data_IF_092064056946
#
_entry.id   IF_092064056946
#
_cell.length_a   1.000
_cell.length_b   1.000
_cell.length_c   1.000
_cell.angle_alpha   90.00
_cell.angle_beta   90.00
_cell.angle_gamma   90.00
#
_symmetry.space_group_name_H-M   'P 1'
#
loop_
_entity.id
_entity.type
_entity.pdbx_description
1 polymer ?
#
# COMPACT_ATOMS: atom_id res chain seq x y z
N UNK A 1 -4.12 -2.82 36.83
CA UNK A 1 -5.55 -2.77 36.74
C UNK A 1 -5.82 -2.18 35.58
N UNK A 2 -5.29 -0.63 35.47
CA UNK A 2 -5.94 0.08 34.36
C UNK A 2 -5.64 -1.28 32.97
N UNK A 3 -4.54 -1.16 32.99
CA UNK A 3 -4.21 -2.43 31.70
C UNK A 3 -5.06 -3.28 31.36
N UNK A 4 -5.38 -3.97 32.24
CA UNK A 4 -6.95 -5.26 31.96
C UNK A 4 -7.71 -4.50 31.26
N UNK A 5 -8.33 -3.14 32.50
CA UNK A 5 -9.49 -2.62 31.65
C UNK A 5 -9.62 -2.23 30.70
N UNK A 6 -8.52 -1.75 30.36
CA UNK A 6 -8.47 -1.40 28.57
C UNK A 6 -8.27 -2.32 28.10
N UNK A 7 -7.46 -3.20 27.98
CA UNK A 7 -7.74 -4.66 27.07
C UNK A 7 -8.98 -5.53 27.68
N UNK A 8 -10.43 -5.39 28.44
CA UNK A 8 -10.98 -5.80 28.52
C UNK A 8 -12.12 -4.83 27.53
N UNK A 9 -12.01 -3.96 27.78
CA UNK A 9 -12.59 -3.15 26.62
C UNK A 9 -12.33 -3.14 25.12
N UNK A 10 -11.21 -3.13 24.97
CA UNK A 10 -10.60 -3.62 23.81
C UNK A 10 -11.20 -5.00 23.20
N UNK A 11 -11.31 -5.48 23.62
CA UNK A 11 -11.90 -7.15 23.51
C UNK A 11 -13.38 -6.63 22.96
N UNK A 12 -14.07 -6.33 23.76
CA UNK A 12 -15.48 -5.87 23.92
C UNK A 12 -15.76 -5.45 23.15
N UNK A 13 -15.11 -4.43 22.40
CA UNK A 13 -14.70 -3.29 21.35
C UNK A 13 -14.95 -4.72 20.01
N UNK A 14 -13.63 -5.67 19.82
CA UNK A 14 -13.37 -6.06 18.90
C UNK A 14 -14.51 -7.34 18.51
N UNK A 15 -14.88 -7.61 19.63
CA UNK A 15 -15.99 -8.69 19.92
C UNK A 15 -17.45 -8.02 18.80
N UNK A 16 -18.10 -6.95 19.35
CA UNK A 16 -19.19 -6.53 18.76
C UNK A 16 -18.87 -6.11 17.48
N UNK A 17 -17.11 -5.63 17.12
CA UNK A 17 -17.18 -5.52 15.40
C UNK A 17 -17.53 -6.48 14.67
N UNK A 18 -16.48 -7.95 15.59
CA UNK A 18 -17.08 -9.20 14.59
C UNK A 18 -18.35 -9.37 14.55
N UNK A 19 -19.33 -9.71 15.93
CA UNK A 19 -19.98 -9.72 15.65
C UNK A 19 -21.58 -8.88 14.74
N UNK A 20 -21.24 -7.43 14.55
CA UNK A 20 -22.07 -6.56 13.06
C UNK A 20 -21.20 -7.37 12.40
N UNK A 21 -19.86 -7.72 11.78
CA UNK A 21 -19.72 -8.09 10.83
C UNK A 21 -20.01 -9.41 10.07
N UNK A 22 -20.38 -10.60 11.48
CA UNK A 22 -20.53 -11.73 11.01
C UNK A 22 -22.43 -11.72 10.47
N UNK A 23 -22.55 -10.92 10.90
CA UNK A 23 -24.43 -10.77 10.71
C UNK A 23 -24.70 -10.52 9.22
N UNK A 24 -25.58 -12.17 8.65
CA UNK A 24 -25.56 -11.70 6.84
C UNK A 24 -26.43 -10.92 6.28
N UNK A 25 -27.03 -9.37 7.00
CA UNK A 25 -27.54 -8.30 6.97
C UNK A 25 -26.46 -7.23 6.75
N UNK A 26 -25.24 -7.61 6.96
CA UNK A 26 -24.52 -6.81 7.07
C UNK A 26 -23.61 -6.31 5.89
N UNK A 27 -24.05 -7.14 4.56
CA UNK A 27 -23.12 -7.45 3.19
C UNK A 27 -22.86 -5.86 2.75
N UNK A 28 -23.65 -5.12 3.02
CA UNK A 28 -23.83 -3.48 2.49
C UNK A 28 -22.76 -2.50 3.75
N UNK A 29 -23.36 -3.26 4.70
CA UNK A 29 -22.64 -1.89 5.77
C UNK A 29 -20.73 -2.68 5.58
N UNK A 30 -20.65 -4.06 5.81
CA UNK A 30 -19.09 -4.41 5.73
C UNK A 30 -18.71 -3.52 4.45
N UNK A 31 -19.18 -3.72 3.40
CA UNK A 31 -18.50 -2.87 2.00
C UNK A 31 -18.47 -1.34 2.30
N UNK A 32 -19.03 -1.04 3.29
CA UNK A 32 -19.14 0.35 3.42
C UNK A 32 -18.20 1.10 4.41
N UNK A 33 -18.56 0.37 5.95
CA UNK A 33 -17.48 0.06 6.75
C UNK A 33 -15.79 0.08 5.98
N UNK A 34 -15.54 -0.68 5.07
CA UNK A 34 -14.74 -1.42 4.61
C UNK A 34 -13.89 -0.61 3.33
N UNK A 35 -14.71 -0.05 2.78
CA UNK A 35 -14.42 1.22 1.96
C UNK A 35 -13.70 2.64 2.79
N UNK A 36 -15.01 3.20 3.73
CA UNK A 36 -14.30 3.49 4.66
C UNK A 36 -12.80 3.37 5.62
N UNK A 37 -12.98 2.14 6.07
CA UNK A 37 -11.54 1.72 6.19
C UNK A 37 -10.34 1.77 5.35
N UNK A 38 -10.68 1.22 3.89
CA UNK A 38 -9.23 1.22 3.06
C UNK A 38 -9.25 2.72 2.87
N UNK A 39 -10.18 3.75 2.62
CA UNK A 39 -9.63 4.99 2.63
C UNK A 39 -9.02 5.44 3.71
N UNK A 40 -8.76 5.39 4.81
CA UNK A 40 -7.93 5.60 6.13
C UNK A 40 -6.97 4.91 6.11
N UNK A 41 -6.55 3.41 6.11
CA UNK A 41 -5.91 2.28 5.88
C UNK A 41 -5.22 1.83 4.54
N UNK A 42 -5.38 2.25 3.84
CA UNK A 42 -4.67 2.32 2.16
C UNK A 42 -3.06 1.65 2.21
N UNK A 43 -2.97 0.85 1.32
CA UNK A 43 -1.84 -0.62 1.45
C UNK A 43 -0.93 -0.20 1.57
N UNK A 44 -0.68 1.18 1.67
CA UNK A 44 0.59 2.15 1.79
C UNK A 44 0.70 3.12 2.97
N UNK A 45 -0.58 3.40 3.98
CA UNK A 45 -0.96 4.22 4.60
C UNK A 45 0.06 3.87 5.94
N UNK A 46 0.23 4.73 6.78
CA UNK A 46 1.22 4.51 7.96
C UNK A 46 0.03 3.65 9.20
N UNK A 47 -1.46 3.61 8.86
CA UNK A 47 -2.34 2.72 9.86
C UNK A 47 -2.06 1.08 9.50
N UNK A 48 -1.56 0.73 8.44
CA UNK A 48 -1.27 -1.37 8.28
C UNK A 48 -0.15 -0.89 8.68
N UNK A 49 1.24 0.00 9.10
CA UNK A 49 1.96 -0.21 10.31
C UNK A 49 1.94 -0.03 11.59
N UNK A 50 1.24 0.92 12.17
CA UNK A 50 0.55 1.02 13.29
C UNK A 50 -0.26 -0.64 13.69
N UNK A 51 -0.95 -0.67 13.13
CA UNK A 51 -1.77 -2.05 13.23
C UNK A 51 -0.72 -3.04 13.37
N UNK A 52 0.23 -3.16 12.54
CA UNK A 52 0.68 -4.55 12.59
C UNK A 52 2.12 -4.23 14.13
N UNK A 53 2.14 -3.02 14.17
CA UNK A 53 3.04 -2.30 15.74
C UNK A 53 1.89 -2.97 16.97
N UNK A 54 0.91 -2.62 16.86
CA UNK A 54 0.03 -2.96 17.78
C UNK A 54 -0.42 -4.45 17.65
N UNK A 55 -0.30 -5.36 16.99
CA UNK A 55 -0.45 -6.55 17.05
C UNK A 55 0.77 -7.07 17.63
N UNK A 56 1.98 -6.31 17.14
CA UNK A 56 3.33 -6.98 17.71
C UNK A 56 3.25 -6.86 19.24
N UNK A 57 2.50 -5.48 19.91
CA UNK A 57 2.28 -5.26 21.41
C UNK A 57 1.49 -6.35 21.95
N UNK A 58 0.27 -6.57 21.67
CA UNK A 58 -0.31 -7.00 22.25
C UNK A 58 -0.61 -8.67 22.23
N UNK A 59 0.75 -9.21 20.94
CA UNK A 59 1.52 -11.01 21.56
C UNK A 59 2.33 -11.00 22.63
N UNK A 60 3.12 -9.57 22.74
CA UNK A 60 3.58 -9.66 23.60
C UNK A 60 3.31 -9.90 25.06
N UNK A 61 2.28 -9.40 25.23
CA UNK A 61 1.56 -8.93 26.55
C UNK A 61 0.47 -10.10 26.16
N UNK A 62 0.61 -10.76 25.78
CA UNK A 62 -0.33 -12.57 25.33
C UNK A 62 0.64 -13.16 26.00
N UNK A 63 2.25 -13.23 25.58
CA UNK A 63 3.57 -14.22 26.26
C UNK A 63 3.61 -14.14 27.63
N UNK A 64 3.34 -12.21 27.74
CA UNK A 64 3.54 -12.07 29.28
C UNK A 64 2.48 -12.77 30.02
N UNK A 65 1.39 -12.64 29.58
CA UNK A 65 0.71 -13.06 30.76
C UNK A 65 0.76 -14.79 30.75
N UNK A 66 0.99 -15.30 29.32
CA UNK A 66 1.27 -17.32 29.38
C UNK A 66 2.28 -17.23 30.04
N UNK A 67 3.23 -16.49 30.22
CA UNK A 67 4.93 -16.71 30.94
C UNK A 67 4.54 -16.80 32.84
N UNK A 68 3.70 -15.29 32.78
CA UNK A 68 3.31 -15.76 34.35
C UNK A 68 2.13 -16.30 34.90
N UNK A 69 0.99 -17.19 33.92
CA UNK A 69 0.44 -18.15 34.30
C UNK A 69 1.49 -19.49 34.73
N UNK A 70 2.08 -19.85 33.80
CA UNK A 70 3.44 -20.73 33.71
C UNK A 70 4.23 -20.91 35.35
N UNK A 71 4.43 -19.65 35.72
CA UNK A 71 5.01 -19.16 36.60
C UNK A 71 4.38 -19.52 37.58
N UNK A 72 3.11 -19.28 37.98
CA UNK A 72 2.03 -19.43 39.38
C UNK A 72 1.97 -20.90 39.51
N UNK A 73 1.67 -21.57 38.37
CA UNK A 73 1.40 -22.89 37.77
C UNK A 73 2.75 -24.14 38.38
N UNK A 74 3.75 -24.05 38.03
CA UNK A 74 4.72 -24.64 38.34
C UNK A 74 5.24 -24.50 40.05
N UNK A 75 4.68 -23.50 40.59
CA UNK A 75 4.79 -22.87 42.25
C UNK A 75 4.36 -23.64 43.05
N UNK A 76 3.97 -25.04 42.86
CA UNK A 76 3.36 -26.31 43.89
C UNK A 76 3.56 -26.59 45.02
N UNK A 77 4.46 -25.45 45.48
CA UNK A 77 4.48 -25.46 46.63
C UNK A 77 3.40 -24.69 48.01
N UNK A 78 2.22 -25.29 48.40
CA UNK A 78 0.99 -25.10 49.10
C UNK A 78 0.42 -23.38 48.90
N UNK A 79 -0.63 -23.23 48.35
CA UNK A 79 -1.10 -22.51 47.71
C UNK A 79 -2.38 -21.76 48.89
N UNK A 80 -1.63 -21.31 49.26
CA UNK A 80 -2.36 -20.15 50.44
C UNK A 80 -3.35 -19.22 49.98
N UNK A 81 -4.43 -19.02 50.25
CA UNK A 81 -5.87 -18.43 49.43
C UNK A 81 -5.26 -17.31 48.99
N UNK A 82 -4.17 -16.57 48.76
CA UNK A 82 -3.85 -15.44 48.83
C UNK A 82 -3.14 -15.79 47.20
N UNK A 83 -2.64 -16.94 47.13
CA UNK A 83 -2.07 -17.57 45.75
C UNK A 83 -2.82 -17.86 44.84
N UNK A 84 -3.56 -18.44 45.25
CA UNK A 84 -5.07 -18.69 44.58
C UNK A 84 -5.34 -17.99 44.01
N UNK A 85 -5.80 -16.53 44.38
CA UNK A 85 -6.91 -15.53 43.87
C UNK A 85 -5.67 -14.88 42.94
N UNK A 86 -4.30 -15.17 42.85
CA UNK A 86 -3.37 -14.86 41.72
C UNK A 86 -3.35 -15.42 40.90
N UNK A 87 -3.51 -16.96 41.04
CA UNK A 87 -3.71 -17.40 39.66
C UNK A 87 -4.58 -17.86 39.01
N UNK A 88 -6.02 -17.38 39.88
CA UNK A 88 -7.37 -17.45 39.05
C UNK A 88 -7.23 -15.66 38.53
N UNK A 89 -6.45 -15.02 38.89
CA UNK A 89 -6.58 -13.61 38.11
C UNK A 89 -5.29 -14.10 36.60
N UNK A 90 -4.14 -14.32 36.82
CA UNK A 90 -3.42 -14.65 35.59
C UNK A 90 -4.00 -15.42 34.83
N UNK A 91 -4.96 -16.25 35.22
CA UNK A 91 -5.62 -17.27 33.82
C UNK A 91 -6.57 -16.29 33.25
N UNK A 92 -7.38 -15.40 34.29
CA UNK A 92 -8.56 -14.60 33.02
C UNK A 92 -7.87 -13.66 32.47
N UNK A 93 -6.80 -12.97 32.88
CA UNK A 93 -6.12 -12.21 32.15
C UNK A 93 -5.41 -12.86 31.05
N UNK A 94 -4.79 -13.89 31.16
CA UNK A 94 -4.69 -14.85 29.93
C UNK A 94 -5.62 -15.01 28.80
N UNK A 95 -6.69 -15.43 29.32
CA UNK A 95 -7.66 -15.82 28.41
C UNK A 95 -8.16 -14.30 27.55
N UNK A 96 -8.27 -13.43 28.32
CA UNK A 96 -9.02 -12.30 27.68
C UNK A 96 -7.85 -11.86 26.37
N UNK A 97 -6.85 -11.34 26.89
CA UNK A 97 -5.32 -10.91 25.91
C UNK A 97 -5.67 -11.83 24.88
N UNK A 98 -5.67 -13.37 25.03
CA UNK A 98 -5.73 -14.20 23.92
C UNK A 98 -6.78 -14.01 22.98
N UNK A 99 -7.88 -14.05 23.53
CA UNK A 99 -9.32 -13.32 22.88
C UNK A 99 -9.25 -12.16 21.79
N UNK A 100 -8.54 -11.01 22.43
CA UNK A 100 -8.16 -10.11 21.92
C UNK A 100 -7.15 -10.53 20.77
N UNK A 101 -6.19 -10.99 21.36
CA UNK A 101 -4.93 -11.55 20.16
C UNK A 101 -5.92 -12.36 18.59
N UNK A 102 -6.60 -13.19 19.30
CA UNK A 102 -7.74 -13.98 18.08
C UNK A 102 -8.49 -13.05 17.56
N UNK A 103 -9.27 -11.94 17.80
CA UNK A 103 -10.21 -11.68 17.37
C UNK A 103 -9.23 -10.58 16.79
N UNK A 104 -8.57 -10.34 16.70
CA UNK A 104 -7.87 -9.01 16.19
C UNK A 104 -7.01 -9.91 14.56
N UNK A 105 -6.75 -10.72 14.91
CA UNK A 105 -6.12 -11.58 13.79
C UNK A 105 -7.49 -11.95 12.81
N UNK A 106 -8.69 -12.19 13.62
CA UNK A 106 -9.65 -12.43 12.43
C UNK A 106 -10.33 -11.31 11.77
N UNK A 107 -10.01 -9.67 12.19
CA UNK A 107 -10.41 -8.83 11.23
C UNK A 107 -9.60 -8.81 10.60
N UNK A 108 -8.25 -8.68 10.55
CA UNK A 108 -7.25 -8.82 9.42
C UNK A 108 -7.31 -9.65 8.78
N UNK A 109 -7.79 -10.66 8.60
CA UNK A 109 -8.32 -11.84 7.63
C UNK A 109 -9.33 -11.35 7.01
N UNK A 110 -10.38 -10.84 7.86
CA UNK A 110 -11.70 -10.65 6.55
C UNK A 110 -11.11 -9.21 5.98
N UNK A 111 -10.31 -8.30 7.05
CA UNK A 111 -9.95 -7.13 6.16
C UNK A 111 -9.55 -7.47 4.69
N UNK A 112 -8.28 -8.25 5.10
CA UNK A 112 -7.66 -8.01 3.39
C UNK A 112 -8.33 -9.62 2.32
N UNK A 113 -9.14 -10.18 3.29
CA UNK A 113 -10.14 -10.77 2.05
C UNK A 113 -11.30 -10.27 1.67
N UNK A 114 -11.74 -9.03 2.20
CA UNK A 114 -12.35 -8.16 1.82
C UNK A 114 -11.94 -7.23 0.72
N UNK A 115 -10.50 -6.41 0.95
CA UNK A 115 -9.61 -5.73 0.08
C UNK A 115 -9.90 -6.00 -1.21
N UNK A 116 -8.89 -7.74 -0.90
CA UNK A 116 -8.67 -8.30 -2.13
C UNK A 116 -9.93 -8.69 -3.09
N UNK A 117 -10.98 -8.81 -2.66
CA UNK A 117 -12.55 -9.02 -3.30
C UNK A 117 -13.21 -7.26 -3.60
N UNK A 118 -13.00 -6.71 -3.39
CA UNK A 118 -13.31 -5.33 -3.74
C UNK A 118 -12.84 -5.23 -5.15
N UNK A 119 -11.14 -5.06 -4.96
CA UNK A 119 -9.77 -4.98 -5.91
C UNK A 119 -10.25 -5.58 -7.44
N UNK A 120 -10.48 -7.28 -6.92
CA UNK A 120 -10.85 -7.38 -8.14
C UNK A 120 -12.44 -7.97 -8.38
N UNK A 121 -13.30 -7.05 -8.01
CA UNK A 121 -14.87 -6.37 -8.34
C UNK A 121 -14.72 -4.73 -9.33
N UNK A 122 -13.99 -4.12 -9.44
CA UNK A 122 -13.67 -3.08 -9.49
C UNK A 122 -12.38 -3.62 -10.98
N UNK A 123 -11.83 -4.74 -11.18
CA UNK A 123 -10.56 -5.09 -12.33
C UNK A 123 -11.97 -5.56 -13.16
N UNK A 124 -13.13 -6.47 -12.02
CA UNK A 124 -14.05 -7.13 -13.76
C UNK A 124 -14.87 -6.21 -14.31
N UNK A 125 -14.96 -5.20 -13.30
CA UNK A 125 -15.78 -4.33 -14.02
C UNK A 125 -15.08 -3.14 -14.94
N UNK A 126 -13.86 -3.27 -14.81
CA UNK A 126 -12.73 -2.65 -15.72
C UNK A 126 -13.31 -3.43 -17.04
N UNK A 127 -12.88 -4.39 -16.67
CA UNK A 127 -12.12 -5.46 -17.97
C UNK A 127 -13.44 -5.81 -18.75
N UNK A 128 -14.85 -6.45 -17.60
CA UNK A 128 -16.28 -5.80 -18.55
C UNK A 128 -16.43 -4.68 -19.53
N UNK A 129 -15.94 -3.34 -19.42
CA UNK A 129 -15.99 -2.36 -19.89
C UNK A 129 -14.93 -2.25 -21.14
N UNK A 130 -14.13 -2.95 -20.92
CA UNK A 130 -12.76 -3.10 -21.61
C UNK A 130 -13.87 -4.15 -23.00
N UNK A 131 -14.09 -5.35 -22.21
CA UNK A 131 -14.59 -6.34 -23.64
C UNK A 131 -15.58 -5.77 -24.14
N UNK A 132 -16.67 -4.81 -23.55
CA UNK A 132 -17.91 -4.53 -24.54
C UNK A 132 -17.20 -3.08 -25.28
N UNK A 133 -16.42 -2.60 -25.06
CA UNK A 133 -15.38 -1.11 -25.83
C UNK A 133 -15.35 -2.32 -27.29
N UNK A 134 -14.32 -3.48 -27.14
CA UNK A 134 -13.74 -4.27 -28.25
C UNK A 134 -14.66 -4.73 -28.70
N UNK A 135 -15.64 -5.19 -28.31
CA UNK A 135 -17.11 -6.14 -28.96
C UNK A 135 -17.78 -4.86 -30.03
N UNK A 136 -17.95 -3.59 -29.20
CA UNK A 136 -18.49 -2.58 -29.98
C UNK A 136 -17.35 -2.30 -31.33
N UNK A 137 -16.32 -2.04 -31.27
CA UNK A 137 -14.93 -1.32 -32.09
C UNK A 137 -15.65 -2.86 -33.85
N UNK A 138 -15.15 -4.02 -32.77
CA UNK A 138 -15.50 -5.20 -33.70
C UNK A 138 -16.92 -5.08 -34.66
N UNK A 139 -17.85 -4.35 -34.21
CA UNK A 139 -19.26 -4.29 -34.87
C UNK A 139 -18.95 -3.63 -35.74
N UNK A 140 -18.42 -2.20 -35.43
CA UNK A 140 -17.86 -1.41 -36.44
C UNK A 140 -17.35 -1.69 -37.83
N UNK A 141 -16.12 -2.29 -37.09
CA UNK A 141 -15.10 -2.75 -38.22
C UNK A 141 -15.63 -3.62 -38.96
N UNK A 142 -16.55 -4.54 -38.69
CA UNK A 142 -17.60 -5.94 -39.35
C UNK A 142 -18.42 -4.86 -40.17
N UNK A 143 -19.23 -3.57 -39.57
CA UNK A 143 -20.40 -2.93 -40.83
C UNK A 143 -19.45 -2.07 -41.47
N UNK A 144 -18.69 -1.69 -41.44
CA UNK A 144 -17.16 -0.54 -42.24
C UNK A 144 -16.89 -2.30 -43.55
N UNK A 145 -16.46 -3.27 -43.42
CA UNK A 145 -15.51 -4.25 -43.71
C UNK A 145 -17.28 -4.64 -45.07
N UNK A 146 -18.23 -4.96 -44.39
CA UNK A 146 -19.54 -5.05 -45.15
C UNK A 146 -19.76 -3.71 -46.04
N UNK A 147 -19.72 -3.10 -45.90
CA UNK A 147 -20.11 -2.00 -46.65
C UNK A 147 -19.15 -1.66 -47.98
N UNK A 148 -17.68 -1.52 -47.58
CA UNK A 148 -16.46 -2.01 -48.54
C UNK A 148 -17.11 -3.10 -49.77
N UNK A 149 -17.05 -3.92 -48.91
CA UNK A 149 -17.46 -5.32 -50.23
C UNK A 149 -18.74 -5.15 -50.86
N UNK A 150 -19.99 -4.30 -50.39
CA UNK A 150 -21.02 -4.05 -51.45
C UNK A 150 -20.38 -2.82 -52.20
N UNK A 151 -19.19 -2.36 -52.02
CA UNK A 151 -19.06 -1.30 -53.23
C UNK A 151 -18.20 -2.06 -54.10
N UNK A 152 -17.31 -2.76 -53.71
CA UNK A 152 -16.31 -3.78 -54.33
C UNK A 152 -17.36 -4.39 -55.46
N UNK A 153 -18.08 -5.38 -54.99
CA UNK A 153 -19.14 -6.15 -55.49
C UNK A 153 -19.79 -5.07 -56.40
N UNK A 154 -20.53 -3.95 -56.24
CA UNK A 154 -20.58 -2.63 -57.37
C UNK A 154 -20.41 -2.61 -58.49
N UNK A 155 -18.77 -2.32 -57.91
CA UNK A 155 -17.98 -1.81 -59.05
C UNK A 155 -17.41 -3.07 -60.07
N UNK A 156 -17.42 -4.41 -59.63
CA UNK A 156 -17.45 -5.14 -60.49
C UNK A 156 -17.97 -5.31 -61.06
N UNK A 157 -18.98 -5.71 -60.78
CA UNK A 157 -20.53 -5.17 -61.77
C UNK A 157 -20.87 -4.45 -63.19
N UNK A 158 -20.17 -3.66 -62.62
CA UNK A 158 -20.26 -2.08 -63.79
C UNK A 158 -18.87 -2.98 -63.95
N UNK A 159 -18.25 -3.10 -64.56
CA UNK A 159 -16.87 -3.56 -65.29
C UNK A 159 -16.83 -5.22 -66.03
N UNK A 160 -17.93 -5.84 -65.78
CA UNK A 160 -18.03 -7.25 -66.37
C UNK A 160 -18.88 -7.13 -67.51
N UNK A 161 -20.15 -5.77 -67.86
CA UNK A 161 -21.56 -5.79 -68.34
C UNK A 161 -20.89 -5.72 -70.16
N UNK A 162 -21.05 -6.58 -71.07
CA UNK A 162 -21.12 -6.21 -72.47
C UNK A 162 -20.72 -4.98 -73.11
N UNK A 163 -19.83 -4.33 -74.11
CA UNK A 163 -19.44 -3.42 -75.01
C UNK A 163 -20.91 -3.01 -76.02
N UNK A 164 -21.72 -1.82 -75.70
CA UNK A 164 -22.19 -1.65 -76.59
C UNK A 164 -22.08 0.05 -76.60
N UNK A 165 -22.42 1.16 -78.01
CA UNK A 165 -22.20 2.37 -77.74
C UNK A 165 -22.24 3.08 -76.96
N UNK A 166 -23.90 3.25 -76.43
CA UNK A 166 -24.51 3.85 -75.11
C UNK A 166 -23.98 3.55 -73.84
N UNK A 167 -23.33 2.29 -73.74
CA UNK A 167 -22.15 2.07 -72.44
C UNK A 167 -20.76 3.21 -72.81
N UNK A 168 -20.34 3.63 -73.87
CA UNK A 168 -19.40 4.53 -74.26
C UNK A 168 -19.42 5.76 -73.55
N UNK A 169 -20.78 6.16 -73.54
CA UNK A 169 -21.04 7.52 -73.12
C UNK A 169 -20.95 7.31 -71.32
N UNK A 170 -21.65 6.35 -70.87
CA UNK A 170 -21.94 5.86 -69.41
C UNK A 170 -20.45 5.28 -68.93
N UNK A 171 -19.36 5.38 -69.72
CA UNK A 171 -18.29 4.55 -69.54
C UNK A 171 -17.16 5.66 -69.68
N UNK A 172 -17.81 6.71 -70.28
CA UNK A 172 -16.94 8.26 -70.53
C UNK A 172 -17.25 8.61 -68.62
N UNK A 173 -18.54 8.55 -68.79
CA UNK A 173 -19.17 9.43 -67.21
C UNK A 173 -18.81 8.90 -65.97
N UNK A 174 -18.68 7.56 -66.03
CA UNK A 174 -17.89 6.77 -64.83
C UNK A 174 -16.41 7.13 -64.86
N UNK A 175 -15.80 7.65 -66.00
CA UNK A 175 -14.44 7.66 -65.92
C UNK A 175 -14.28 9.33 -65.26
N UNK A 176 -15.14 10.14 -65.74
CA UNK A 176 -15.55 11.47 -65.24
C UNK A 176 -15.48 11.44 -63.98
N UNK A 177 -16.43 10.58 -63.32
CA UNK A 177 -16.67 10.72 -61.95
C UNK A 177 -14.84 9.58 -61.22
N UNK A 178 -14.35 8.96 -61.83
CA UNK A 178 -13.33 8.00 -61.24
C UNK A 178 -12.10 8.81 -61.55
N UNK A 179 -12.34 10.14 -62.04
CA UNK A 179 -11.16 11.07 -62.40
C UNK A 179 -11.33 12.45 -60.93
N UNK A 180 -12.82 12.58 -60.45
CA UNK A 180 -13.38 13.29 -60.10
C UNK A 180 -13.22 12.51 -58.27
N UNK A 181 -13.05 11.06 -58.07
CA UNK A 181 -12.94 10.55 -56.99
C UNK A 181 -11.51 10.25 -56.85
N UNK A 182 -10.47 10.30 -57.25
CA UNK A 182 -9.20 10.63 -57.36
C UNK A 182 -8.74 11.44 -57.08
N UNK A 183 -9.42 12.83 -58.06
CA UNK A 183 -8.51 13.88 -57.18
C UNK A 183 -9.68 13.87 -55.49
N UNK A 184 -10.29 13.85 -55.22
CA UNK A 184 -11.16 13.95 -53.78
C UNK A 184 -10.16 13.04 -53.35
N UNK A 185 -9.88 11.63 -53.28
CA UNK A 185 -8.37 10.82 -52.70
C UNK A 185 -7.35 11.68 -53.14
N UNK A 186 -7.00 12.14 -53.85
CA UNK A 186 -5.65 12.82 -53.92
C UNK A 186 -5.63 14.23 -52.98
N UNK A 187 -6.90 14.68 -53.01
CA UNK A 187 -6.83 15.70 -51.55
C UNK A 187 -6.84 15.04 -50.85
N UNK A 188 -7.94 14.33 -50.09
CA UNK A 188 -8.25 13.57 -48.86
C UNK A 188 -6.49 12.76 -48.46
N UNK A 189 -6.00 12.41 -49.35
CA UNK A 189 -4.22 11.42 -49.16
C UNK A 189 -3.16 13.02 -48.50
N UNK A 190 -3.34 14.00 -49.56
CA UNK A 190 -2.72 15.08 -48.84
C UNK A 190 -2.77 15.87 -47.61
N UNK A 191 -4.37 16.03 -47.04
CA UNK A 191 -4.78 16.11 -46.14
C UNK A 191 -4.03 15.12 -44.73
N UNK A 192 -4.20 13.56 -44.83
CA UNK A 192 -4.24 12.92 -44.01
C UNK A 192 -2.07 12.97 -43.82
N UNK A 193 -1.72 13.44 -44.91
CA UNK A 193 -0.26 13.58 -44.98
C UNK A 193 0.20 14.58 -43.99
N UNK A 194 -0.59 15.63 -43.78
CA UNK A 194 -0.26 17.18 -43.49
C UNK A 194 -0.87 16.44 -41.99
N UNK A 195 -1.70 15.95 -41.75
CA UNK A 195 -2.28 15.32 -39.89
C UNK A 195 -1.24 14.71 -39.60
N UNK A 196 -0.64 13.53 -40.34
CA UNK A 196 0.50 12.79 -39.90
C UNK A 196 1.33 12.72 -39.79
N UNK A 197 2.32 14.47 -40.18
CA UNK A 197 3.16 14.98 -40.46
C UNK A 197 3.30 15.80 -38.86
N UNK A 198 1.73 16.57 -38.84
CA UNK A 198 1.86 17.60 -37.38
C UNK A 198 1.59 16.66 -36.35
N UNK A 199 0.81 15.42 -36.45
CA UNK A 199 1.16 14.08 -35.52
C UNK A 199 2.12 13.28 -34.82
N UNK A 200 3.02 13.80 -36.34
CA UNK A 200 4.92 12.93 -36.07
C UNK A 200 5.51 14.17 -35.31
N UNK A 201 5.46 15.77 -35.42
CA UNK A 201 5.66 16.92 -34.57
C UNK A 201 5.67 16.47 -33.12
N UNK A 202 4.34 16.16 -32.83
CA UNK A 202 3.59 16.19 -31.67
C UNK A 202 4.34 15.03 -30.86
N UNK A 203 4.38 14.11 -31.58
CA UNK A 203 5.17 12.92 -30.93
C UNK A 203 6.90 13.29 -30.74
N UNK A 204 7.21 14.08 -31.57
CA UNK A 204 9.00 14.55 -31.25
C UNK A 204 8.91 15.30 -29.76
N UNK A 205 7.88 16.69 -29.86
CA UNK A 205 7.68 17.31 -29.00
C UNK A 205 7.86 16.47 -27.59
N UNK A 206 6.65 15.77 -27.49
CA UNK A 206 5.84 14.13 -26.28
C UNK A 206 7.27 13.53 -25.81
N UNK A 207 8.57 13.15 -27.02
CA UNK A 207 9.34 12.60 -26.60
C UNK A 207 10.71 13.65 -26.21
N UNK A 208 10.52 14.67 -26.72
CA UNK A 208 11.62 15.46 -25.48
C UNK A 208 11.49 15.27 -24.12
N UNK A 209 10.11 15.96 -24.40
CA UNK A 209 9.48 16.49 -22.54
C UNK A 209 9.63 14.83 -21.99
N UNK A 210 9.67 14.12 -22.25
CA UNK A 210 9.68 12.63 -21.56
C UNK A 210 11.07 12.63 -21.39
N UNK A 211 12.16 12.63 -22.07
CA UNK A 211 13.17 12.26 -21.81
C UNK A 211 13.93 12.80 -21.02
N UNK A 212 13.59 14.82 -20.76
CA UNK A 212 13.53 15.73 -20.02
C UNK A 212 13.02 15.59 -18.50
N UNK A 213 11.99 15.22 -18.58
CA UNK A 213 11.54 14.30 -17.51
C UNK A 213 12.33 12.93 -16.74
N UNK A 214 12.48 12.26 -17.59
CA UNK A 214 13.72 11.20 -17.34
C UNK A 214 14.73 11.54 -16.77
N UNK A 215 15.40 12.63 -16.91
CA UNK A 215 16.51 13.08 -16.58
C UNK A 215 16.66 13.82 -15.66
N UNK A 216 15.01 14.64 -15.47
CA UNK A 216 15.09 15.09 -14.13
C UNK A 216 14.90 14.07 -12.75
N UNK A 217 14.26 12.98 -13.43
CA UNK A 217 14.05 11.73 -12.46
C UNK A 217 15.30 11.22 -11.58
N UNK A 218 16.28 10.99 -12.83
CA UNK A 218 17.52 10.47 -12.42
C UNK A 218 18.38 11.90 -11.58
N UNK A 219 18.06 13.09 -11.39
CA UNK A 219 18.98 13.68 -10.85
C UNK A 219 17.99 13.98 -9.43
N UNK A 220 17.22 13.55 -9.55
CA UNK A 220 16.07 13.65 -8.15
C UNK A 220 16.30 12.09 -7.39
N UNK A 221 16.80 11.05 -8.10
CA UNK A 221 16.84 9.74 -7.32
C UNK A 221 18.52 9.73 -6.91
N UNK A 222 19.58 10.16 -7.49
CA UNK A 222 20.78 10.55 -7.35
C UNK A 222 21.30 11.45 -5.90
N UNK A 223 20.17 12.47 -5.87
CA UNK A 223 20.11 13.52 -4.66
C UNK A 223 19.62 12.34 -3.74
N UNK A 224 18.10 11.87 -4.06
CA UNK A 224 17.96 10.99 -2.71
C UNK A 224 19.07 9.92 -2.14
N UNK A 225 19.50 9.41 -3.04
CA UNK A 225 20.68 8.62 -2.41
C UNK A 225 21.91 9.41 -1.91
N UNK A 226 22.12 10.25 -1.87
CA UNK A 226 23.04 11.32 -1.33
C UNK A 226 22.65 11.52 -0.13
N UNK A 227 21.11 11.61 0.28
CA UNK A 227 20.65 12.14 1.39
C UNK A 227 20.42 11.08 2.39
N UNK A 228 19.99 9.80 1.79
CA UNK A 228 19.77 8.54 2.36
C UNK A 228 21.74 8.10 3.30
N UNK A 229 23.00 8.81 2.13
CA UNK A 229 24.08 8.17 2.86
C UNK A 229 24.43 9.14 3.83
N UNK A 230 23.84 10.68 3.57
CA UNK A 230 23.95 11.47 4.71
C UNK A 230 23.32 11.11 6.39
N UNK A 231 22.28 10.31 6.02
CA UNK A 231 21.38 10.18 7.10
C UNK A 231 21.63 9.07 7.90
N UNK A 232 22.49 7.84 7.10
CA UNK A 232 23.23 6.98 7.72
C UNK A 232 24.19 7.14 8.57
N UNK A 233 25.56 8.19 8.23
CA UNK A 233 26.30 8.88 8.71
C UNK A 233 25.82 9.33 9.78
N UNK A 234 24.60 10.17 9.38
CA UNK A 234 24.33 10.83 11.04
C UNK A 234 24.15 9.84 12.26
N UNK A 235 23.52 9.23 11.75
CA UNK A 235 22.76 8.31 12.76
C UNK A 235 23.86 7.28 13.09
N UNK A 236 24.66 7.25 12.87
CA UNK A 236 26.13 6.39 12.97
C UNK A 236 27.00 7.31 14.09
N UNK A 237 26.91 8.97 13.71
CA UNK A 237 27.30 9.60 14.68
C UNK A 237 26.56 10.06 16.09
N UNK A 238 25.17 9.34 15.64
CA UNK A 238 24.46 10.15 17.40
C UNK A 238 24.71 8.80 18.36
N UNK A 239 24.84 7.47 17.28
CA UNK A 239 24.94 6.05 18.16
C UNK A 239 26.45 6.27 18.96
N UNK A 240 27.57 6.87 17.93
CA UNK A 240 28.74 7.42 19.38
C UNK A 240 28.46 8.13 19.99
N UNK A 241 27.77 9.07 20.09
CA UNK A 241 27.66 10.61 20.69
C UNK A 241 26.75 9.52 22.02
N UNK A 242 25.93 9.30 21.65
CA UNK A 242 25.13 7.87 22.86
C UNK A 242 25.92 7.44 23.97
N UNK A 243 26.65 6.56 23.06
CA UNK A 243 27.83 5.77 24.07
C UNK A 243 29.18 6.53 24.67
N UNK A 244 29.25 7.97 24.10
CA UNK A 244 30.51 8.48 24.91
C UNK A 244 29.28 9.68 25.99
N UNK A 245 28.60 9.44 25.86
CA UNK A 245 27.57 10.27 26.55
C UNK A 245 27.21 9.08 27.90
N UNK A 246 27.12 7.87 27.72
CA UNK A 246 27.03 7.05 28.89
C UNK A 246 28.57 6.55 29.33
N UNK A 247 29.60 6.83 28.60
CA UNK A 247 30.90 6.49 29.35
C UNK A 247 31.27 7.71 29.90
N UNK A 248 30.88 9.21 29.67
CA UNK A 248 31.46 10.01 30.51
C UNK A 248 30.53 10.11 31.47
N UNK A 249 29.20 9.47 31.63
CA UNK A 249 28.43 9.70 32.90
C UNK A 249 28.62 8.45 33.77
N UNK A 250 29.63 7.18 33.66
CA UNK A 250 29.94 6.14 34.60
C UNK A 250 30.98 6.45 34.62
N UNK A 251 31.92 7.62 34.55
CA UNK A 251 32.88 8.15 34.79
C UNK A 251 32.86 9.79 35.67
N UNK A 252 31.94 9.95 35.67
CA UNK A 252 31.68 11.17 36.52
C UNK A 252 30.98 10.38 38.24
N UNK A 253 30.02 9.30 38.12
CA UNK A 253 30.07 8.43 38.86
C UNK A 253 31.01 8.12 40.06
N UNK A 254 32.09 7.14 38.77
CA UNK A 254 33.30 6.85 39.42
C UNK A 254 34.09 8.22 40.24
N UNK A 255 33.83 9.06 39.56
CA UNK A 255 34.78 10.35 40.07
C UNK A 255 34.48 10.57 41.43
N UNK A 256 32.43 10.68 41.58
CA UNK A 256 31.86 11.66 42.79
C UNK A 256 31.80 10.31 44.17
N UNK A 257 32.13 8.91 43.34
CA UNK A 257 32.53 7.90 44.88
C UNK A 257 33.58 7.75 44.77
N UNK A 258 35.15 8.40 44.37
CA UNK A 258 36.21 8.63 44.65
C UNK A 258 36.33 9.78 45.90
N UNK A 259 35.65 10.65 45.52
CA UNK A 259 35.52 11.92 45.61
C UNK A 259 35.14 11.83 47.44
N UNK A 260 33.95 10.84 47.62
CA UNK A 260 33.44 10.60 48.82
C UNK A 260 34.38 9.89 49.75
N UNK A 261 34.98 8.75 48.90
CA UNK A 261 35.93 8.06 49.52
C UNK A 261 37.14 8.88 50.67
N UNK A 262 37.84 9.58 49.48
CA UNK A 262 38.48 10.57 49.59
C UNK A 262 38.20 11.34 51.36
N UNK A 263 37.16 12.21 50.94
CA UNK A 263 36.62 13.07 52.13
C UNK A 263 36.18 11.90 53.50
N UNK A 264 35.67 10.66 53.26
CA UNK A 264 35.77 9.42 54.83
C UNK A 264 37.20 9.89 55.12
N UNK A 265 38.59 9.22 54.42
CA UNK A 265 39.81 9.23 54.27
C UNK A 265 40.20 10.02 55.48
N UNK A 266 40.08 11.48 55.15
CA UNK A 266 40.19 12.55 55.43
C UNK A 266 39.56 13.12 57.14
N UNK A 267 38.39 12.59 56.69
CA UNK A 267 37.91 12.54 58.28
C UNK A 267 38.29 11.61 59.14
N UNK A 268 38.49 10.25 58.98
CA UNK A 268 39.04 9.40 59.68
C UNK A 268 40.74 9.97 60.08
N UNK A 269 41.75 9.98 59.41
CA UNK A 269 42.66 10.95 59.37
C UNK A 269 43.01 11.82 60.27
N UNK A 270 41.73 12.99 60.64
CA UNK A 270 41.51 13.84 61.22
C UNK A 270 41.09 13.53 62.67
N UNK A 271 40.38 12.57 62.84
CA UNK A 271 39.60 12.25 64.09
C UNK A 271 41.03 11.28 64.95
N UNK A 272 41.65 10.54 64.21
CA UNK A 272 42.60 9.64 64.55
C UNK A 272 43.85 10.22 64.98
N UNK A 273 44.42 11.71 64.19
CA UNK A 273 45.33 12.60 64.86
C UNK A 273 44.37 13.62 66.37
N UNK A 274 42.84 13.85 66.20
CA UNK A 274 42.62 14.14 67.69
C UNK A 274 42.47 13.24 68.81
N UNK A 275 42.43 11.95 68.56
CA UNK A 275 42.92 11.00 69.51
C UNK A 275 44.47 10.59 70.13
N UNK A 276 45.40 11.20 69.28
CA UNK A 276 46.69 11.37 69.30
C UNK A 276 47.53 12.05 70.56
N UNK A 277 46.48 14.05 70.64
CA UNK A 277 46.63 14.82 71.27
C UNK A 277 46.12 14.38 72.63
#
# INVERSE_FOLDING_TARGET
MLLNQFMFWMMVTEALICLILSLPFGQRLSYAVISFLMRYFGKDSPANTVATIILALVSILFISDVTTLYKHHSSEEVLGDGMRIRLLTAQRDMYITGFCLFLFLLLRLVYITLATNIHLEKSLEAMTKQAEGAAAGYKVLLAENASLKKQTEKFHELLDGEEGDEKKKKKIDALARLVQENAELEEEVKNLAEKLEKAHEQVGVVTKQAEGQSSAFMKLMDEKNEVDKQLETTKSQEEKLKRQHEEITKLTEERDSLKAQIQDYDFMFAEAKKKAE
#
